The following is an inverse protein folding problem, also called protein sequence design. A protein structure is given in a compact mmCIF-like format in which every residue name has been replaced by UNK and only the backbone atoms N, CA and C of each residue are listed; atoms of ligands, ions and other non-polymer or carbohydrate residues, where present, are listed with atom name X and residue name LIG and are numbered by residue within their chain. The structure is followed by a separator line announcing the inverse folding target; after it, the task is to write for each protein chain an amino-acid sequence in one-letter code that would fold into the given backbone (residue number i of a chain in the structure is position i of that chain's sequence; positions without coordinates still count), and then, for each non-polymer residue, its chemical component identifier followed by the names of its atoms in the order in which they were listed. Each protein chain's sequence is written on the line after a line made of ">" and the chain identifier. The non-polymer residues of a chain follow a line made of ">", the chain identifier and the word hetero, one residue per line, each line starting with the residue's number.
data_IF_975312454004
#
_entry.id   IF_975312454004
#
_cell.length_a   1.000
_cell.length_b   1.000
_cell.length_c   1.000
_cell.angle_alpha   90.00
_cell.angle_beta   90.00
_cell.angle_gamma   90.00
#
_symmetry.space_group_name_H-M   'P 1'
#
loop_
_entity.id
_entity.type
_entity.pdbx_description
1 polymer ?
#
# COMPACT_ATOMS: atom_id res chain seq x y z
N UNK A 1 6.92 19.74 10.96
CA UNK A 1 5.68 19.42 10.37
C UNK A 1 4.67 18.81 11.57
N UNK A 2 3.43 18.57 11.79
CA UNK A 2 2.72 17.80 11.99
C UNK A 2 2.77 16.31 11.80
N UNK A 3 2.44 15.45 12.78
CA UNK A 3 2.41 13.95 12.12
C UNK A 3 0.96 13.70 11.50
N UNK A 4 0.71 13.20 10.41
CA UNK A 4 -0.63 13.03 9.98
C UNK A 4 -1.24 11.53 11.05
N UNK A 5 -2.07 11.56 11.36
CA UNK A 5 -2.84 10.32 12.16
C UNK A 5 -3.01 9.46 11.04
N UNK A 6 -2.56 8.05 10.99
CA UNK A 6 -3.15 7.24 10.30
C UNK A 6 -4.97 7.06 10.03
N UNK A 7 -4.78 6.09 9.30
CA UNK A 7 -6.65 5.99 9.02
C UNK A 7 -6.71 4.81 8.82
N UNK A 8 -7.36 3.74 9.61
CA UNK A 8 -7.25 1.99 9.83
C UNK A 8 -8.71 1.65 8.88
N UNK A 9 -9.59 2.65 9.03
CA UNK A 9 -10.73 2.22 8.46
C UNK A 9 -11.00 2.59 7.19
N UNK A 10 -11.23 1.36 6.41
CA UNK A 10 -11.31 1.79 4.89
C UNK A 10 -12.25 2.38 4.70
N UNK A 11 -13.44 3.13 5.19
CA UNK A 11 -14.60 3.38 5.08
C UNK A 11 -14.43 5.00 5.57
N UNK A 12 -13.55 5.18 6.19
CA UNK A 12 -12.74 6.57 6.27
C UNK A 12 -11.83 6.74 5.19
N UNK A 13 -10.70 5.80 5.27
CA UNK A 13 -10.09 6.40 4.09
C UNK A 13 -10.76 6.66 3.02
N UNK A 14 -11.60 6.02 2.37
CA UNK A 14 -12.45 6.71 1.39
C UNK A 14 -13.45 7.69 1.19
N UNK A 15 -13.52 7.70 2.79
CA UNK A 15 -14.41 9.36 2.70
C UNK A 15 -13.69 10.14 2.64
N UNK A 16 -12.45 10.04 3.47
CA UNK A 16 -11.56 11.06 3.20
C UNK A 16 -10.49 11.26 1.46
N UNK A 17 -10.36 10.48 0.65
CA UNK A 17 -9.89 10.40 -0.62
C UNK A 17 -10.87 10.69 -1.72
N UNK A 18 -12.46 10.33 -1.11
CA UNK A 18 -13.04 10.69 -2.36
C UNK A 18 -14.16 12.02 -1.80
N UNK A 19 -14.80 11.97 -0.67
CA UNK A 19 -16.06 12.60 -0.19
C UNK A 19 -15.75 13.97 0.70
N UNK A 20 -14.49 14.58 -0.29
CA UNK A 20 -14.89 15.86 0.29
C UNK A 20 -15.45 16.76 -0.18
N UNK A 21 -15.96 17.68 1.07
CA UNK A 21 -17.42 18.62 0.95
C UNK A 21 -17.71 19.06 -0.53
N UNK A 22 -17.47 19.30 -1.35
CA UNK A 22 -17.68 19.86 -2.72
C UNK A 22 -17.90 18.84 -3.65
N UNK A 23 -17.78 17.68 -3.10
CA UNK A 23 -17.81 16.13 -3.90
C UNK A 23 -19.17 15.45 -3.50
N UNK A 24 -19.44 15.53 -2.34
CA UNK A 24 -20.23 14.63 -1.47
C UNK A 24 -21.60 14.91 -1.97
N UNK A 25 -22.12 16.08 -2.25
CA UNK A 25 -23.11 16.10 -3.27
C UNK A 25 -23.40 15.78 -4.81
N UNK A 26 -22.45 15.52 -5.16
CA UNK A 26 -22.46 15.17 -6.57
C UNK A 26 -22.13 13.40 -6.19
N UNK A 27 -21.38 13.20 -5.33
CA UNK A 27 -20.88 11.36 -5.87
C UNK A 27 -21.84 10.30 -5.10
N UNK A 28 -22.81 10.84 -4.15
CA UNK A 28 -23.95 9.96 -3.63
C UNK A 28 -24.98 9.43 -5.13
N UNK A 29 -24.56 10.41 -6.19
CA UNK A 29 -25.44 10.34 -7.52
C UNK A 29 -24.14 9.68 -8.32
N UNK A 30 -22.40 9.87 -7.97
CA UNK A 30 -21.50 9.80 -9.48
C UNK A 30 -21.21 8.40 -9.28
N UNK A 31 -21.40 7.22 -8.78
CA UNK A 31 -21.58 6.01 -9.56
C UNK A 31 -21.86 5.98 -10.57
N UNK A 32 -23.45 6.28 -10.33
CA UNK A 32 -24.52 6.35 -11.37
C UNK A 32 -24.42 7.12 -12.46
N UNK A 33 -23.72 8.31 -12.61
CA UNK A 33 -23.82 9.64 -12.98
C UNK A 33 -22.57 9.31 -14.06
N UNK A 34 -21.74 8.83 -13.45
CA UNK A 34 -19.88 8.57 -13.77
C UNK A 34 -20.50 7.15 -14.92
N UNK A 35 -21.29 6.19 -14.44
CA UNK A 35 -21.26 5.49 -15.24
C UNK A 35 -22.40 5.18 -16.41
N UNK A 36 -23.00 6.38 -16.38
CA UNK A 36 -23.92 7.05 -17.20
C UNK A 36 -23.34 7.61 -18.22
N UNK A 37 -22.11 8.76 -17.96
CA UNK A 37 -21.53 9.90 -18.28
C UNK A 37 -20.23 8.87 -19.06
N UNK A 38 -19.99 7.54 -18.51
CA UNK A 38 -18.76 6.49 -19.09
C UNK A 38 -19.26 5.87 -19.78
N UNK A 39 -20.87 5.66 -20.36
CA UNK A 39 -21.12 4.52 -21.06
C UNK A 39 -21.00 6.26 -22.69
N UNK A 40 -21.03 7.13 -22.62
CA UNK A 40 -21.11 8.61 -23.31
C UNK A 40 -19.87 8.59 -23.66
N UNK A 41 -19.21 8.50 -23.06
CA UNK A 41 -17.82 8.70 -22.77
C UNK A 41 -16.77 7.64 -23.62
N UNK A 42 -17.38 6.59 -23.39
CA UNK A 42 -16.91 5.55 -23.91
C UNK A 42 -16.99 4.67 -25.55
N UNK A 43 -18.02 5.82 -25.92
CA UNK A 43 -19.02 5.65 -27.40
C UNK A 43 -17.70 6.86 -28.20
N UNK A 44 -17.31 7.68 -27.95
CA UNK A 44 -15.91 8.58 -28.20
C UNK A 44 -14.93 8.66 -28.16
N UNK A 45 -14.68 7.58 -27.33
CA UNK A 45 -12.97 6.84 -27.09
C UNK A 45 -12.41 5.83 -27.83
N UNK A 46 -11.27 5.50 -28.37
CA UNK A 46 -10.18 4.61 -28.86
C UNK A 46 -10.55 3.53 -28.23
N UNK A 47 -10.25 2.24 -29.13
CA UNK A 47 -10.35 1.25 -28.29
C UNK A 47 -10.02 0.41 -27.19
N UNK A 48 -8.16 1.63 -27.23
CA UNK A 48 -7.90 0.82 -25.87
C UNK A 48 -8.34 1.84 -24.58
N UNK A 49 -8.43 3.23 -25.19
CA UNK A 49 -9.03 4.26 -23.99
C UNK A 49 -9.97 3.61 -23.37
N UNK A 50 -11.26 3.21 -23.86
CA UNK A 50 -12.15 2.29 -23.60
C UNK A 50 -11.84 1.45 -22.95
N UNK A 51 -11.01 0.52 -22.88
CA UNK A 51 -10.85 -0.61 -22.15
C UNK A 51 -10.22 -0.68 -21.03
N UNK A 52 -8.94 1.04 -20.94
CA UNK A 52 -9.04 1.28 -19.42
C UNK A 52 -10.24 2.01 -18.73
N UNK A 53 -10.81 2.67 -19.60
CA UNK A 53 -11.87 3.17 -18.66
C UNK A 53 -13.30 2.09 -18.06
N UNK A 54 -13.00 0.85 -18.69
CA UNK A 54 -13.80 -0.21 -18.14
C UNK A 54 -13.00 -1.31 -17.22
N UNK A 55 -11.69 -0.73 -17.33
CA UNK A 55 -10.85 -1.37 -16.25
C UNK A 55 -11.21 -1.15 -15.34
N UNK A 56 -11.16 0.48 -15.29
CA UNK A 56 -11.39 1.65 -14.04
C UNK A 56 -12.40 1.54 -13.27
N UNK A 57 -14.00 1.50 -13.78
CA UNK A 57 -15.09 1.43 -13.56
C UNK A 57 -15.03 0.09 -12.59
N UNK A 58 -14.86 -1.18 -13.62
CA UNK A 58 -14.43 -2.41 -12.71
C UNK A 58 -13.81 -2.73 -11.42
N UNK A 59 -12.56 -1.36 -11.29
CA UNK A 59 -12.14 -1.60 -9.81
C UNK A 59 -12.94 -0.73 -8.82
N UNK A 60 -13.72 0.21 -8.90
CA UNK A 60 -14.06 1.18 -8.29
C UNK A 60 -15.44 0.48 -7.78
N UNK A 61 -16.25 -0.26 -8.89
CA UNK A 61 -17.25 -1.24 -8.58
C UNK A 61 -16.83 -2.17 -7.75
N UNK A 62 -15.60 -3.15 -7.75
CA UNK A 62 -15.46 -4.11 -6.72
C UNK A 62 -14.95 -3.56 -5.62
N UNK A 63 -14.56 -2.19 -5.50
CA UNK A 63 -13.95 -1.47 -3.72
C UNK A 63 -15.79 -1.49 -3.11
N UNK A 64 -16.63 -0.80 -4.09
CA UNK A 64 -18.13 -0.59 -3.38
C UNK A 64 -18.45 -1.53 -2.79
N UNK A 65 -18.18 -2.70 -3.57
CA UNK A 65 -19.33 -4.25 -3.18
C UNK A 65 -18.09 -5.06 -2.03
N UNK A 66 -17.15 -4.87 -1.87
CA UNK A 66 -15.99 -4.95 -0.65
C UNK A 66 -16.71 -3.97 0.64
N UNK A 67 -16.95 -2.83 0.29
CA UNK A 67 -16.90 -2.23 1.26
C UNK A 67 -18.52 -2.42 1.79
N UNK A 68 -19.51 -2.34 0.83
CA UNK A 68 -20.45 -2.77 1.51
C UNK A 68 -20.81 -4.34 2.36
N UNK A 69 -20.51 -4.92 1.65
CA UNK A 69 -19.78 -6.40 2.53
C UNK A 69 -19.27 -6.69 3.84
N UNK A 70 -17.97 -5.57 3.92
CA UNK A 70 -18.09 -5.41 5.14
C UNK A 70 -19.15 -4.18 6.47
N UNK A 71 -19.81 -3.37 5.54
CA UNK A 71 -20.70 -2.98 6.36
C UNK A 71 -21.83 -3.84 6.93
N UNK A 72 -22.21 -4.52 5.58
CA UNK A 72 -23.11 -5.77 6.09
C UNK A 72 -22.44 -6.48 7.40
N UNK A 73 -21.51 -7.06 7.27
CA UNK A 73 -20.65 -7.54 8.37
C UNK A 73 -20.66 -7.19 9.57
N UNK A 74 -20.52 -5.56 9.46
CA UNK A 74 -20.41 -4.22 10.70
C UNK A 74 -21.48 -4.57 11.48
N UNK A 75 -22.68 -4.37 10.34
CA UNK A 75 -23.84 -4.42 11.20
C UNK A 75 -24.64 -5.96 12.05
N UNK A 76 -23.86 -6.76 11.42
CA UNK A 76 -24.56 -8.37 11.95
C UNK A 76 -23.63 -8.52 13.13
N UNK A 77 -22.38 -7.99 13.62
CA UNK A 77 -21.58 -7.90 14.40
C UNK A 77 -22.42 -7.39 15.86
N UNK A 78 -22.64 -8.36 16.81
CA UNK A 78 -23.58 -7.37 18.19
C UNK A 78 -22.25 -8.14 19.00
N UNK A 79 -20.99 -7.61 18.16
CA UNK A 79 -19.72 -7.79 19.21
C UNK A 79 -18.95 -6.33 19.01
N UNK A 80 -18.69 -5.56 20.39
CA UNK A 80 -17.52 -4.56 20.34
C UNK A 80 -16.56 -5.39 19.73
N UNK A 81 -16.05 -5.71 18.58
CA UNK A 81 -15.18 -5.95 17.47
C UNK A 81 -14.60 -4.44 17.08
N UNK A 82 -13.07 -4.42 17.36
CA UNK A 82 -12.74 -3.36 16.67
C UNK A 82 -12.76 -3.29 15.07
N UNK A 83 -13.87 -2.18 14.64
CA UNK A 83 -13.61 -2.14 13.21
C UNK A 83 -12.94 -2.38 12.06
N UNK A 84 -11.70 -2.56 12.31
CA UNK A 84 -10.78 -3.25 11.57
C UNK A 84 -10.77 -4.93 11.83
N UNK A 85 -11.56 -5.23 12.15
CA UNK A 85 -11.15 -6.65 12.32
C UNK A 85 -12.27 -7.74 11.59
N UNK A 86 -13.30 -7.17 10.78
CA UNK A 86 -14.38 -7.82 10.31
C UNK A 86 -14.00 -8.78 9.16
N UNK A 87 -12.84 -8.19 8.42
CA UNK A 87 -12.44 -8.45 7.08
C UNK A 87 -11.39 -9.54 8.14
N UNK A 88 -11.20 -10.53 6.89
CA UNK A 88 -10.01 -11.08 7.15
C UNK A 88 -8.95 -10.24 6.62
N UNK A 89 -7.49 -10.65 6.98
CA UNK A 89 -6.68 -9.56 7.18
C UNK A 89 -6.31 -9.47 6.09
N UNK A 90 -6.14 -10.85 5.43
CA UNK A 90 -5.51 -10.55 3.76
C UNK A 90 -6.52 -9.16 3.53
N UNK A 91 -7.74 -9.56 3.05
CA UNK A 91 -8.49 -9.08 2.30
C UNK A 91 -8.93 -7.33 2.89
N UNK A 92 -8.97 -7.18 4.21
CA UNK A 92 -8.58 -6.22 4.96
C UNK A 92 -7.59 -5.03 4.23
N UNK A 93 -6.18 -5.83 4.17
CA UNK A 93 -4.82 -5.28 3.54
C UNK A 93 -4.77 -4.71 2.34
N UNK A 94 -5.99 -5.77 1.24
CA UNK A 94 -5.80 -5.28 -0.21
C UNK A 94 -6.56 -4.53 -0.47
N UNK A 95 -7.77 -4.47 0.85
CA UNK A 95 -8.77 -3.06 0.41
C UNK A 95 -8.20 -1.84 0.66
N UNK A 96 -7.17 -1.38 1.51
CA UNK A 96 -6.73 -0.49 1.49
C UNK A 96 -5.83 -0.09 0.99
N UNK A 97 -5.49 -1.29 0.18
CA UNK A 97 -3.72 -0.83 -0.77
C UNK A 97 -4.84 -0.33 -1.95
N UNK A 98 -5.87 -0.91 -2.70
CA UNK A 98 -6.93 -1.09 -3.21
C UNK A 98 -7.27 0.64 -3.19
N UNK A 99 -8.30 1.45 -1.98
CA UNK A 99 -7.67 2.39 -2.24
C UNK A 99 -6.87 3.19 -2.26
N UNK A 100 -5.92 3.13 -2.30
CA UNK A 100 -4.43 3.59 -2.51
C UNK A 100 -4.34 4.23 -4.10
N UNK A 101 -4.68 3.03 -4.69
CA UNK A 101 -4.06 2.48 -5.71
C UNK A 101 -4.94 2.86 -6.72
N UNK A 102 -6.13 3.87 -6.59
CA UNK A 102 -7.20 4.48 -6.65
C UNK A 102 -7.09 5.56 -6.61
N UNK A 103 -6.85 6.38 -5.56
CA UNK A 103 -6.20 7.74 -5.32
C UNK A 103 -5.13 7.99 -6.37
N UNK A 104 -4.30 7.08 -6.92
CA UNK A 104 -3.61 7.54 -7.78
C UNK A 104 -3.61 7.49 -9.06
N UNK A 105 -4.70 6.75 -9.18
CA UNK A 105 -5.44 6.51 -10.71
C UNK A 105 -6.06 7.96 -10.94
N UNK A 106 -6.79 8.32 -9.75
CA UNK A 106 -7.25 9.81 -9.67
C UNK A 106 -6.64 11.07 -10.07
N UNK A 107 -5.48 10.63 -9.78
CA UNK A 107 -4.29 11.71 -9.08
C UNK A 107 -4.84 12.67 -7.82
N UNK A 108 -5.70 11.99 -7.07
CA UNK A 108 -5.60 12.68 -5.16
C UNK A 108 -4.43 12.72 -4.79
N UNK A 109 -3.72 11.84 -4.92
CA UNK A 109 -1.97 11.67 -4.37
C UNK A 109 -1.19 11.24 -5.27
N UNK A 110 0.06 11.78 -5.11
CA UNK A 110 1.15 11.22 -5.52
C UNK A 110 2.21 10.05 -4.69
N UNK A 111 1.88 10.06 -3.12
CA UNK A 111 2.62 10.00 -2.17
C UNK A 111 2.06 9.22 -1.55
N UNK A 112 2.01 8.14 -0.68
CA UNK A 112 1.37 7.51 0.16
C UNK A 112 2.27 6.37 0.86
N UNK A 113 2.03 6.12 2.05
CA UNK A 113 2.65 5.59 3.71
C UNK A 113 1.31 4.61 3.48
N UNK A 114 2.05 3.17 3.76
CA UNK A 114 1.00 2.13 3.96
C UNK A 114 1.72 0.98 5.56
N UNK A 115 0.84 0.66 6.50
CA UNK A 115 1.40 0.09 7.54
C UNK A 115 0.55 -1.06 7.41
N UNK A 116 1.89 -2.26 6.98
CA UNK A 116 1.05 -3.50 6.90
C UNK A 116 0.23 -4.20 8.11
N UNK A 117 1.60 -4.32 9.03
CA UNK A 117 2.00 -4.64 10.32
C UNK A 117 1.49 -3.35 11.38
N UNK A 118 0.39 -3.71 12.42
CA UNK A 118 0.55 -2.57 13.27
C UNK A 118 2.32 -2.80 13.66
N UNK A 119 2.55 -1.73 14.21
CA UNK A 119 3.85 -1.55 15.40
C UNK A 119 3.63 -1.38 16.74
N UNK A 120 2.39 -1.99 17.05
CA UNK A 120 1.51 -2.13 18.44
C UNK A 120 2.05 -3.18 19.34
N UNK A 121 2.62 -3.20 20.48
CA UNK A 121 3.03 -4.33 21.51
C UNK A 121 2.43 -5.31 21.68
N UNK A 122 0.59 -4.30 22.03
CA UNK A 122 -0.36 -5.49 22.53
C UNK A 122 -1.25 -5.76 21.18
N UNK A 123 -0.92 -5.55 20.18
CA UNK A 123 -2.11 -6.01 19.09
C UNK A 123 -1.88 -7.57 18.73
N UNK A 124 -3.12 -8.17 18.83
CA UNK A 124 -3.55 -9.61 18.88
C UNK A 124 -4.09 -9.66 17.28
N UNK A 125 -3.92 -10.28 16.14
CA UNK A 125 -4.38 -10.40 15.32
C UNK A 125 -4.69 -11.47 14.59
N UNK A 126 -5.68 -11.81 13.65
CA UNK A 126 -5.68 -13.28 13.14
C UNK A 126 -5.22 -13.31 11.78
N UNK A 127 -4.18 -14.03 11.30
CA UNK A 127 -3.55 -14.45 10.12
C UNK A 127 -4.35 -15.49 9.43
N UNK A 128 -5.06 -15.25 8.46
CA UNK A 128 -6.00 -16.73 7.98
C UNK A 128 -5.58 -17.29 7.44
N UNK A 129 -5.31 -18.77 6.73
CA UNK A 129 -4.61 -19.08 6.63
C UNK A 129 -3.32 -19.53 6.80
N UNK A 130 -2.48 -18.69 7.75
CA UNK A 130 -1.20 -19.39 8.54
C UNK A 130 -1.67 -19.48 10.12
N UNK A 131 -2.30 -19.40 10.72
CA UNK A 131 -2.68 -20.05 12.20
C UNK A 131 -4.31 -19.92 12.38
N UNK A 132 -4.42 -21.36 13.24
CA UNK A 132 -5.84 -21.28 13.46
C UNK A 132 -6.55 -20.31 14.57
N UNK A 133 -5.46 -19.55 15.12
CA UNK A 133 -6.25 -18.71 16.21
C UNK A 133 -5.02 -17.39 15.88
N UNK A 134 -6.22 -15.89 16.46
CA UNK A 134 -5.13 -14.54 16.59
C UNK A 134 -3.52 -14.76 17.49
N UNK A 135 -2.96 -14.45 16.45
CA UNK A 135 -1.31 -13.84 17.64
C UNK A 135 -1.32 -12.57 18.15
N UNK A 136 0.09 -12.69 18.73
CA UNK A 136 0.24 -11.53 19.43
C UNK A 136 2.21 -11.67 18.74
N UNK A 137 2.23 -10.80 17.46
CA UNK A 137 3.46 -10.39 15.85
C UNK A 137 4.63 -10.34 17.08
N UNK A 138 4.19 -8.91 18.00
CA UNK A 138 5.11 -8.34 19.30
C UNK A 138 5.74 -9.44 19.93
N UNK A 139 5.46 -10.67 20.68
CA UNK A 139 5.35 -11.59 21.03
C UNK A 139 6.01 -12.61 20.90
N UNK A 140 5.72 -12.63 19.55
CA UNK A 140 6.72 -13.85 18.69
C UNK A 140 8.13 -13.70 18.12
N UNK A 141 7.94 -12.37 18.12
CA UNK A 141 9.88 -11.99 17.75
C UNK A 141 10.73 -11.47 18.58
N UNK A 142 9.87 -12.22 20.16
CA UNK A 142 10.95 -12.06 21.26
C UNK A 142 10.80 -13.21 21.65
N UNK A 143 10.64 -14.42 21.01
CA UNK A 143 10.41 -15.89 21.07
C UNK A 143 10.88 -16.62 19.72
N UNK A 144 11.67 -16.25 19.78
CA UNK A 144 12.31 -16.39 18.44
C UNK A 144 13.62 -17.83 18.18
N UNK A 145 13.89 -18.16 19.92
CA UNK A 145 14.44 -19.35 20.18
C UNK A 145 14.11 -20.78 19.67
N UNK A 146 14.95 -21.23 18.99
CA UNK A 146 14.47 -22.68 18.49
C UNK A 146 13.83 -22.55 17.41
N UNK A 147 12.66 -23.07 17.20
CA UNK A 147 12.13 -23.41 16.23
C UNK A 147 10.61 -21.88 15.90
N UNK A 148 11.23 -20.83 16.89
CA UNK A 148 10.20 -19.87 17.23
C UNK A 148 10.25 -18.96 15.49
N UNK A 149 11.52 -18.65 15.29
CA UNK A 149 11.90 -18.06 14.02
C UNK A 149 11.16 -18.29 13.04
N UNK A 150 10.61 -19.67 12.98
CA UNK A 150 9.77 -20.03 11.67
C UNK A 150 8.06 -19.81 12.19
N UNK A 151 7.78 -19.07 13.04
CA UNK A 151 6.48 -18.42 13.05
C UNK A 151 6.27 -17.21 12.48
N UNK A 152 7.45 -16.35 13.00
CA UNK A 152 7.48 -15.12 12.17
C UNK A 152 7.66 -15.02 11.40
N UNK A 153 8.51 -16.08 10.28
CA UNK A 153 8.98 -16.03 9.10
C UNK A 153 7.29 -16.32 8.35
N UNK A 154 6.59 -17.26 8.72
CA UNK A 154 4.96 -17.41 8.16
C UNK A 154 4.35 -15.57 7.83
N UNK A 155 4.60 -15.10 9.40
CA UNK A 155 3.81 -14.17 9.03
C UNK A 155 4.97 -12.60 7.96
N UNK A 156 6.14 -12.80 7.80
CA UNK A 156 6.61 -12.12 7.02
C UNK A 156 6.77 -12.30 5.38
N UNK A 157 6.02 -13.52 5.39
CA UNK A 157 6.00 -14.25 4.17
C UNK A 157 4.11 -13.89 4.16
N UNK A 158 3.90 -13.74 4.80
CA UNK A 158 2.06 -13.44 4.78
C UNK A 158 1.69 -11.54 4.45
N UNK A 159 2.85 -11.23 4.86
CA UNK A 159 3.31 -9.89 4.50
C UNK A 159 4.05 -9.29 3.08
N UNK A 160 4.62 -10.52 2.67
CA UNK A 160 5.44 -10.28 1.50
C UNK A 160 4.30 -10.40 -0.03
N UNK A 161 3.09 -11.63 0.51
CA UNK A 161 2.20 -12.09 -0.52
C UNK A 161 1.45 -10.37 -0.76
N UNK A 162 1.20 -9.83 0.39
CA UNK A 162 0.13 -8.59 0.22
C UNK A 162 0.61 -7.52 -0.71
N UNK A 163 2.09 -7.27 -0.12
CA UNK A 163 3.60 -6.35 -0.88
C UNK A 163 3.34 -6.76 -2.43
N UNK A 164 3.58 -8.26 -3.04
CA UNK A 164 3.16 -8.83 -4.50
C UNK A 164 1.89 -8.52 -4.96
N UNK A 165 0.70 -8.58 -4.17
CA UNK A 165 -0.49 -8.11 -4.72
C UNK A 165 -0.41 -6.73 -5.11
N UNK A 166 -0.26 -5.78 -4.34
CA UNK A 166 0.31 -4.51 -4.38
C UNK A 166 0.93 -4.38 -6.05
N UNK A 167 2.16 -4.96 -5.80
CA UNK A 167 2.98 -4.69 -7.11
C UNK A 167 2.10 -5.52 -8.26
N UNK A 168 1.63 -6.24 -8.56
CA UNK A 168 0.82 -7.10 -9.66
C UNK A 168 0.00 -6.10 -9.83
N UNK A 169 -0.84 -5.41 -9.17
CA UNK A 169 -2.29 -4.69 -9.23
C UNK A 169 -1.67 -3.22 -10.06
N UNK A 170 0.12 -2.51 -9.65
CA UNK A 170 -0.03 -1.06 -10.45
C UNK A 170 0.76 -2.15 -11.83
N UNK A 171 1.18 -3.21 -11.68
CA UNK A 171 1.44 -3.48 -13.33
C UNK A 171 0.26 -3.70 -13.89
N UNK A 172 -1.00 -4.08 -13.81
CA UNK A 172 -1.58 -4.33 -14.52
C UNK A 172 -2.13 -3.02 -14.78
N UNK A 173 -2.18 -1.79 -14.16
CA UNK A 173 -3.03 -0.52 -13.95
C UNK A 173 -1.89 0.05 -14.93
N UNK A 174 -2.88 0.52 -16.18
CA UNK A 174 -2.17 0.91 -17.22
C UNK A 174 -2.43 2.59 -17.48
N UNK A 175 -1.06 3.42 -17.77
CA UNK A 175 -0.86 4.71 -17.57
C UNK A 175 -1.69 4.79 -19.24
N UNK A 176 -1.61 6.59 -19.86
CA UNK A 176 -1.94 6.86 -20.95
C UNK A 176 -1.25 6.56 -21.92
N UNK A 177 -0.06 6.54 -21.68
CA UNK A 177 0.89 6.00 -22.72
C UNK A 177 1.11 4.65 -22.62
N UNK A 178 0.45 3.99 -21.99
CA UNK A 178 0.68 2.50 -22.26
C UNK A 178 1.49 1.65 -21.50
N UNK A 179 2.15 2.15 -20.54
CA UNK A 179 3.15 1.95 -19.52
C UNK A 179 2.61 1.39 -17.79
N UNK A 180 3.08 0.97 -17.23
CA UNK A 180 2.08 -0.13 -16.14
C UNK A 180 2.29 1.71 -15.23
N UNK A 181 1.46 1.95 -14.27
CA UNK A 181 1.47 2.54 -12.90
C UNK A 181 2.77 2.11 -11.85
N UNK A 182 3.15 0.65 -12.04
CA UNK A 182 4.24 0.30 -11.49
C UNK A 182 5.37 1.07 -12.08
N UNK A 183 6.08 0.61 -13.63
CA UNK A 183 6.90 1.83 -14.52
C UNK A 183 7.40 3.04 -14.44
N UNK A 184 6.38 3.46 -13.80
CA UNK A 184 5.93 5.12 -13.04
C UNK A 184 6.46 5.19 -12.11
N UNK A 185 6.56 4.22 -11.30
CA UNK A 185 6.51 4.44 -9.53
C UNK A 185 7.83 3.47 -8.98
N UNK A 186 7.94 4.24 -7.94
CA UNK A 186 9.06 3.92 -6.42
C UNK A 186 8.03 2.70 -5.65
N UNK A 187 8.33 2.27 -5.36
CA UNK A 187 7.44 1.47 -4.40
C UNK A 187 8.44 0.18 -3.07
N UNK A 188 8.51 1.00 -1.94
CA UNK A 188 9.55 0.63 -0.99
C UNK A 188 8.63 -0.37 -0.20
N UNK A 189 9.12 -1.44 0.27
CA UNK A 189 8.60 -2.41 1.35
C UNK A 189 9.68 -2.54 2.18
N UNK A 190 9.63 -2.55 4.06
CA UNK A 190 10.41 -3.16 4.53
C UNK A 190 9.84 -2.49 6.04
N UNK A 191 11.22 -2.74 7.09
CA UNK A 191 10.50 -2.75 8.21
C UNK A 191 11.66 -1.73 9.01
N UNK A 192 11.29 -1.08 10.00
CA UNK A 192 11.84 -0.21 11.06
C UNK A 192 12.99 -1.25 12.03
N UNK A 193 13.17 -2.35 12.30
CA UNK A 193 13.82 -3.17 12.86
C UNK A 193 14.38 -4.42 12.29
N UNK A 194 16.22 -4.47 11.85
CA UNK A 194 16.12 -5.64 11.46
C UNK A 194 16.24 -6.92 12.30
N UNK A 195 15.97 -6.87 13.25
CA UNK A 195 15.48 -8.06 14.06
C UNK A 195 14.69 -7.05 15.64
N UNK A 196 13.87 -8.21 15.45
CA UNK A 196 12.55 -7.68 16.53
C UNK A 196 12.80 -8.05 17.74
N UNK A 197 13.27 -9.21 17.99
CA UNK A 197 13.50 -9.61 19.32
C UNK A 197 14.80 -8.96 20.37
N UNK A 198 15.97 -8.19 19.62
CA UNK A 198 16.94 -7.21 20.15
C UNK A 198 16.59 -5.67 19.79
N UNK A 199 15.76 -5.23 19.21
CA UNK A 199 14.93 -4.06 18.41
C UNK A 199 16.09 -3.40 17.52
N UNK A 200 17.06 -4.24 16.71
CA UNK A 200 18.20 -3.80 16.08
C UNK A 200 17.48 -2.71 14.88
N UNK A 201 18.15 -1.55 15.41
CA UNK A 201 17.96 -0.51 13.75
C UNK A 201 18.72 -0.27 12.97
N UNK A 202 19.58 -1.40 12.56
CA UNK A 202 20.61 -1.68 11.31
C UNK A 202 20.42 -2.64 10.92
N UNK A 203 20.63 -2.71 9.80
CA UNK A 203 20.53 -4.55 8.61
C UNK A 203 19.18 -4.11 8.55
N UNK A 204 18.83 -3.24 7.60
CA UNK A 204 17.10 -3.11 7.90
C UNK A 204 16.67 -3.51 6.74
N UNK A 205 15.87 -4.70 6.41
CA UNK A 205 15.19 -5.19 5.14
C UNK A 205 14.78 -4.83 4.77
N UNK A 206 14.83 -3.89 3.45
CA UNK A 206 14.39 -3.17 2.32
C UNK A 206 14.25 -3.87 1.03
N UNK A 207 12.93 -3.51 0.33
CA UNK A 207 12.98 -4.38 -1.17
C UNK A 207 12.23 -2.69 -1.97
N UNK A 208 12.47 -2.53 -2.94
CA UNK A 208 12.33 -1.45 -3.74
C UNK A 208 11.80 -2.44 -5.17
N UNK A 209 10.85 -1.83 -5.75
CA UNK A 209 10.39 -2.10 -6.94
C UNK A 209 9.43 -0.71 -7.47
N UNK A 210 9.46 -1.02 -8.89
CA UNK A 210 9.05 -0.39 -9.84
C UNK A 210 10.49 0.66 -10.44
N UNK A 211 10.45 1.47 -11.13
CA UNK A 211 11.40 1.98 -12.08
C UNK A 211 11.32 3.44 -11.86
N UNK A 212 11.00 4.26 -11.63
CA UNK A 212 10.25 5.67 -12.01
C UNK A 212 10.88 6.05 -13.47
N UNK A 213 9.94 5.47 -14.15
CA UNK A 213 9.72 6.27 -15.58
C UNK A 213 11.66 5.43 -16.31
N UNK A 214 12.23 4.28 -16.07
CA UNK A 214 13.31 4.45 -16.78
C UNK A 214 14.61 4.84 -15.88
N UNK A 215 14.60 5.46 -14.64
CA UNK A 215 15.22 6.17 -14.27
C UNK A 215 16.24 4.76 -12.91
N UNK A 216 15.74 4.16 -12.31
CA UNK A 216 16.05 3.15 -11.72
C UNK A 216 16.10 1.38 -12.13
N UNK A 217 17.62 1.47 -11.71
CA UNK A 217 18.06 -0.06 -11.81
C UNK A 217 17.45 -1.19 -11.27
N UNK A 218 16.89 -2.25 -11.59
CA UNK A 218 15.81 -3.59 -11.31
C UNK A 218 17.06 -4.68 -11.30
N UNK A 219 16.22 -5.63 -10.39
CA UNK A 219 16.92 -6.70 -10.84
C UNK A 219 17.76 -6.93 -10.07
N UNK A 220 18.62 -6.65 -8.57
CA UNK A 220 19.70 -7.38 -8.49
C UNK A 220 19.24 -7.27 -6.73
N UNK A 221 20.37 -7.41 -5.86
CA UNK A 221 20.53 -7.26 -4.41
C UNK A 221 21.87 -6.37 -4.46
N UNK A 222 21.64 -5.51 -3.46
CA UNK A 222 22.64 -4.21 -3.31
C UNK A 222 23.01 -4.36 -1.37
N UNK A 223 24.52 -4.92 -1.24
CA UNK A 223 24.76 -4.45 0.00
C UNK A 223 25.43 -3.44 0.73
N UNK A 224 24.51 -2.20 1.80
CA UNK A 224 24.99 -1.31 1.70
C UNK A 224 26.35 -1.18 2.32
N UNK A 225 27.18 -0.28 2.41
CA UNK A 225 28.02 -0.31 3.10
C UNK A 225 27.48 -0.04 4.41
N UNK A 226 28.02 -0.53 5.68
CA UNK A 226 27.97 -0.15 7.09
C UNK A 226 27.98 1.75 7.33
N UNK A 227 26.77 1.79 7.89
CA UNK A 227 26.75 3.12 8.40
C UNK A 227 25.57 3.61 7.43
N UNK A 228 25.38 3.29 6.25
CA UNK A 228 24.52 3.95 4.99
C UNK A 228 23.04 4.09 5.55
N UNK A 229 22.64 5.27 6.08
CA UNK A 229 21.53 6.33 6.07
C UNK A 229 20.38 5.90 5.67
N UNK A 230 19.37 5.14 6.40
CA UNK A 230 18.13 4.95 5.66
C UNK A 230 17.42 6.46 4.76
N UNK A 231 17.42 6.67 5.64
CA UNK A 231 17.24 8.34 4.40
C UNK A 231 17.68 8.57 3.30
N UNK A 232 19.16 7.87 3.25
CA UNK A 232 19.20 8.31 1.53
C UNK A 232 18.97 8.03 0.90
N UNK A 233 18.34 6.98 1.52
CA UNK A 233 16.89 5.99 0.10
C UNK A 233 15.60 6.76 -0.24
N UNK A 234 15.56 7.45 1.09
CA UNK A 234 14.07 8.76 0.71
C UNK A 234 14.72 9.65 0.02
N UNK A 235 15.77 10.20 0.30
CA UNK A 235 16.15 11.18 -0.13
C UNK A 235 16.72 11.04 -2.23
N UNK A 236 17.02 9.97 -2.03
CA UNK A 236 17.36 9.40 -3.84
C UNK A 236 15.79 8.80 -4.14
N UNK A 237 14.45 8.13 -3.79
CA UNK A 237 13.07 8.51 -4.16
C UNK A 237 12.98 10.09 -4.43
N UNK A 238 12.96 10.71 -3.47
CA UNK A 238 12.85 12.13 -3.71
C UNK A 238 13.09 13.01 -5.03
N UNK A 239 14.41 12.83 -5.30
CA UNK A 239 15.27 13.33 -6.55
C UNK A 239 14.49 12.32 -7.62
N UNK A 240 15.28 11.14 -7.60
CA UNK A 240 14.27 10.28 -8.74
C UNK A 240 12.70 11.04 -9.45
N UNK A 241 12.05 11.16 -8.20
CA UNK A 241 10.30 12.31 -8.55
C UNK A 241 10.73 13.32 -8.46
N UNK A 242 11.97 14.10 -9.22
CA UNK A 242 11.84 15.46 -10.01
C UNK A 242 12.38 16.32 -8.37
N UNK A 243 12.76 16.14 -7.20
CA UNK A 243 12.66 17.20 -6.73
C UNK A 243 13.82 17.91 -6.44
N UNK A 244 13.89 18.92 -6.50
CA UNK A 244 15.43 19.75 -6.26
C UNK A 244 15.42 20.14 -4.37
N UNK A 245 15.91 18.88 -4.03
CA UNK A 245 16.89 19.23 -2.97
C UNK A 245 17.84 18.37 -2.02
N UNK A 246 18.89 18.73 -1.96
CA UNK A 246 20.41 18.34 -1.60
C UNK A 246 20.59 16.97 -0.18
N UNK A 247 19.31 17.57 0.70
CA UNK A 247 19.14 16.70 2.10
C UNK A 247 17.53 16.04 2.36
N UNK A 248 17.24 15.22 3.30
CA UNK A 248 16.84 14.64 4.03
C UNK A 248 16.79 14.16 4.98
N UNK A 249 15.85 14.76 6.03
CA UNK A 249 16.32 14.17 7.32
C UNK A 249 18.03 14.38 7.76
N UNK A 250 18.45 13.08 8.30
CA UNK A 250 19.85 13.00 8.59
C UNK A 250 20.91 12.31 7.58
N UNK A 251 20.23 12.31 5.84
CA UNK A 251 21.13 12.14 4.77
C UNK A 251 22.17 12.74 5.00
N UNK A 252 22.94 11.93 4.09
CA UNK A 252 24.24 11.92 4.04
C UNK A 252 24.93 12.27 2.42
N UNK A 253 23.60 11.91 1.62
CA UNK A 253 23.96 11.77 0.09
C UNK A 253 22.86 10.26 -0.58
N UNK A 254 22.64 10.51 -1.31
CA UNK A 254 21.59 9.55 -2.40
C UNK A 254 22.59 8.05 -2.34
N UNK A 255 21.78 7.12 -2.88
CA UNK A 255 22.47 5.72 -3.39
C UNK A 255 22.64 5.79 -4.85
N UNK A 256 23.79 6.07 -5.45
CA UNK A 256 24.15 5.57 -6.63
C UNK A 256 24.14 5.06 -7.42
N UNK A 257 23.68 3.69 -6.60
CA UNK A 257 23.71 2.06 -7.41
C UNK A 257 21.71 2.22 -8.08
N UNK A 258 21.04 3.41 -7.20
CA UNK A 258 19.80 3.54 -7.79
C UNK A 258 19.59 3.68 -9.29
N UNK A 259 20.31 4.38 -9.78
CA UNK A 259 20.51 5.04 -11.09
C UNK A 259 20.83 4.39 -11.94
N UNK A 260 20.07 4.54 -13.08
CA UNK A 260 20.53 3.41 -14.49
C UNK A 260 21.62 4.36 -15.07
#
# INVERSE_FOLDING_TARGET
>A
GKIAPSIREPQKLYNRLFLRDSFREHLANVTDLVLADSKTLARKLAPDDRQTLDEFMSMIRNIEIRMQKMEELLADADIDVPKTEVLPRGEYIRLQADLVLLAFQMGITNVSTFMIGPERWDATLMYEGVFDKPVQHHNMTHNQKGEGYKEVQKIDIFHLQQYAYVLKRMKEIKEVDGSSMLDNSLVAYGAGLGDGSTHQYYDLPMIVAGNAQGQMKQGRFIKMKSGTLNSNLWLTFAQMMGLDIDSYADSTGVISDFWT
#
